data_IF_718493926389
#
_entry.id   IF_718493926389
#
_cell.length_a   1.000
_cell.length_b   1.000
_cell.length_c   1.000
_cell.angle_alpha   90.00
_cell.angle_beta   90.00
_cell.angle_gamma   90.00
#
_symmetry.space_group_name_H-M   'P 1'
#
loop_
_entity.id
_entity.type
_entity.pdbx_description
1 polymer ?
#
# COMPACT_ATOMS: atom_id res chain seq x y z
N UNK A 1 16.00 7.73 16.23
CA UNK A 1 14.35 7.97 15.89
C UNK A 1 13.91 6.94 15.15
N UNK A 2 12.74 6.75 15.79
CA UNK A 2 11.44 5.27 15.34
C UNK A 2 10.94 6.80 13.94
N UNK A 3 11.46 6.17 12.42
CA UNK A 3 10.66 6.91 11.71
C UNK A 3 8.84 6.26 12.03
N UNK A 4 8.23 7.70 11.59
CA UNK A 4 7.04 7.17 11.08
C UNK A 4 6.78 6.16 10.12
N UNK A 5 6.46 5.07 10.78
CA UNK A 5 5.96 3.47 10.12
C UNK A 5 4.91 3.84 8.82
N UNK A 6 4.39 4.75 8.55
CA UNK A 6 3.97 5.22 7.60
C UNK A 6 4.18 6.46 7.05
N UNK A 7 4.41 6.10 5.55
CA UNK A 7 5.55 7.69 4.67
C UNK A 7 3.81 8.47 3.90
N UNK A 8 2.04 7.81 3.80
CA UNK A 8 1.18 8.16 3.99
C UNK A 8 0.42 7.93 5.19
N UNK A 9 -0.29 9.01 6.10
CA UNK A 9 -0.95 8.45 7.57
C UNK A 9 -2.04 8.71 6.87
N UNK A 10 -2.65 7.21 7.06
CA UNK A 10 -4.19 6.93 6.46
C UNK A 10 -4.99 6.35 8.29
N UNK A 11 -5.84 6.51 8.14
CA UNK A 11 -7.31 5.80 8.69
C UNK A 11 -7.31 4.59 8.49
N UNK A 12 -6.86 3.58 9.61
CA UNK A 12 -7.09 1.98 9.59
C UNK A 12 -8.80 1.85 9.13
N UNK A 13 -9.03 1.00 8.08
CA UNK A 13 -10.31 0.54 7.92
C UNK A 13 -10.68 -0.81 6.85
N UNK A 14 -11.56 -0.88 7.18
CA UNK A 14 -11.66 -2.52 6.73
C UNK A 14 -11.25 -2.56 5.31
N UNK A 15 -11.60 -1.89 4.22
CA UNK A 15 -10.80 -1.49 2.98
C UNK A 15 -9.36 -1.74 2.65
N UNK A 16 -8.79 -1.09 3.62
CA UNK A 16 -7.69 -1.08 3.90
C UNK A 16 -6.65 -2.38 4.30
N UNK A 17 -7.57 -3.27 5.22
CA UNK A 17 -7.21 -4.50 5.63
C UNK A 17 -7.55 -5.69 4.45
N UNK A 18 -8.68 -5.31 4.16
CA UNK A 18 -8.95 -5.83 2.66
C UNK A 18 -8.08 -5.80 1.75
N UNK A 19 -7.00 -4.69 1.22
CA UNK A 19 -6.67 -4.45 0.26
C UNK A 19 -5.10 -4.86 0.14
N UNK A 20 -4.72 -5.13 1.90
CA UNK A 20 -3.59 -5.47 1.97
C UNK A 20 -3.86 -7.18 1.61
N UNK A 21 -4.78 -7.72 2.09
CA UNK A 21 -5.13 -9.43 2.16
C UNK A 21 -4.56 -9.56 0.40
N UNK A 22 -5.67 -8.78 -0.58
CA UNK A 22 -5.59 -8.92 -1.73
C UNK A 22 -4.33 -8.72 -2.70
N UNK A 23 -3.71 -8.23 -2.11
CA UNK A 23 -2.12 -7.64 -2.11
C UNK A 23 -0.76 -9.08 -1.80
N UNK A 24 -1.40 -10.28 -1.00
CA UNK A 24 -0.69 -11.33 -1.23
C UNK A 24 -0.83 -12.33 -2.02
N UNK A 25 -1.92 -12.17 -2.79
CA UNK A 25 -1.67 -13.19 -4.00
C UNK A 25 -1.78 -12.65 -5.24
N UNK A 26 -1.29 -13.26 -6.38
CA UNK A 26 -1.60 -12.31 -7.54
C UNK A 26 -2.82 -11.84 -8.06
N UNK A 27 -3.84 -13.05 -8.48
CA UNK A 27 -4.45 -13.06 -9.12
C UNK A 27 -5.54 -11.99 -8.86
N UNK A 28 -5.81 -11.73 -6.97
CA UNK A 28 -6.49 -10.93 -6.04
C UNK A 28 -5.72 -9.56 -6.50
N UNK A 29 -4.64 -9.08 -6.13
CA UNK A 29 -3.98 -7.85 -6.43
C UNK A 29 -4.45 -7.62 -8.10
N UNK A 30 -4.27 -8.39 -9.06
CA UNK A 30 -4.76 -7.94 -10.35
C UNK A 30 -6.48 -7.42 -10.59
N UNK A 31 -7.05 -8.21 -9.56
CA UNK A 31 -8.95 -8.11 -9.42
C UNK A 31 -8.59 -6.76 -8.78
N UNK A 32 -7.53 -6.34 -7.51
CA UNK A 32 -8.05 -5.35 -7.48
C UNK A 32 -7.29 -3.87 -8.00
N UNK A 33 -6.92 -3.84 -9.08
CA UNK A 33 -5.99 -3.12 -9.86
C UNK A 33 -7.15 -3.02 -11.21
N UNK A 34 -7.62 -4.11 -11.38
CA UNK A 34 -8.96 -3.80 -12.46
C UNK A 34 -10.22 -2.95 -11.64
N UNK A 35 -10.19 -3.32 -10.60
CA UNK A 35 -11.36 -1.95 -9.78
C UNK A 35 -10.75 -0.85 -9.45
N UNK A 36 -9.73 -0.37 -9.35
CA UNK A 36 -9.58 0.64 -9.36
C UNK A 36 -9.54 1.49 -10.28
N UNK A 37 -9.03 0.64 -11.84
CA UNK A 37 -8.91 1.19 -13.29
C UNK A 37 -10.69 1.57 -13.75
N UNK A 38 -11.81 0.68 -13.30
CA UNK A 38 -13.18 1.26 -13.02
C UNK A 38 -13.72 2.15 -12.13
N UNK A 39 -13.12 2.02 -11.33
CA UNK A 39 -13.31 3.45 -10.07
C UNK A 39 -12.82 5.02 -11.03
N UNK A 40 -11.53 4.95 -11.73
CA UNK A 40 -11.06 5.69 -11.92
C UNK A 40 -12.07 6.34 -12.97
N UNK A 41 -12.18 5.58 -14.01
CA UNK A 41 -12.85 5.62 -15.40
C UNK A 41 -14.29 5.91 -14.52
N UNK A 42 -15.10 5.65 -13.69
CA UNK A 42 -16.24 5.95 -13.34
C UNK A 42 -16.50 7.34 -12.73
N UNK A 43 -15.28 7.36 -11.87
CA UNK A 43 -15.03 8.88 -11.11
C UNK A 43 -16.13 8.31 -9.79
N UNK A 44 -16.29 6.81 -9.31
CA UNK A 44 -17.19 6.52 -8.52
C UNK A 44 -15.77 6.15 -7.33
N UNK A 45 -16.26 5.89 -6.06
CA UNK A 45 -15.67 6.02 -4.92
C UNK A 45 -14.10 6.45 -4.56
N UNK A 46 -13.87 7.48 -5.18
CA UNK A 46 -12.60 8.34 -5.05
C UNK A 46 -11.92 8.17 -3.89
N UNK A 47 -12.50 8.24 -2.50
CA UNK A 47 -11.86 8.34 -1.41
C UNK A 47 -11.23 6.77 -1.49
N UNK A 48 -11.80 6.04 -1.63
CA UNK A 48 -11.06 4.32 -1.40
C UNK A 48 -10.22 4.18 -2.25
N UNK A 49 -10.06 5.06 -3.57
CA UNK A 49 -8.74 5.22 -4.64
C UNK A 49 -7.81 6.12 -3.94
N UNK A 50 -7.94 7.10 -3.48
CA UNK A 50 -7.02 7.78 -2.68
C UNK A 50 -6.48 6.74 -1.39
N UNK A 51 -7.17 6.41 -0.13
CA UNK A 51 -6.25 5.59 0.41
C UNK A 51 -6.08 4.00 -0.08
N UNK A 52 -6.22 3.69 -1.00
CA UNK A 52 -5.61 2.46 -1.93
C UNK A 52 -4.02 3.13 -2.49
N UNK A 53 -4.02 4.09 -3.09
CA UNK A 53 -2.51 5.00 -3.55
C UNK A 53 -1.94 5.09 -2.51
N UNK A 54 -2.27 5.79 -0.94
CA UNK A 54 -1.93 5.85 -0.05
C UNK A 54 -0.86 4.87 0.80
N UNK A 55 -1.74 3.24 0.67
CA UNK A 55 -1.56 2.35 1.59
C UNK A 55 -0.63 1.38 0.38
N UNK A 56 -0.35 1.37 -1.32
CA UNK A 56 0.63 1.16 -1.86
C UNK A 56 1.93 1.73 -1.43
N UNK A 57 1.95 3.14 -0.93
CA UNK A 57 2.88 4.25 -1.15
C UNK A 57 3.74 3.50 -0.02
N UNK A 58 3.01 3.56 1.05
CA UNK A 58 3.80 3.05 2.16
C UNK A 58 3.90 1.49 2.43
N UNK A 59 3.12 0.76 1.31
CA UNK A 59 3.94 -0.90 1.30
C UNK A 59 4.97 -0.82 0.60
N UNK A 60 5.13 -0.25 -0.62
CA UNK A 60 6.37 0.25 -1.00
C UNK A 60 7.53 0.62 -0.19
N UNK A 61 7.54 1.74 0.26
CA UNK A 61 8.47 2.16 1.71
C UNK A 61 9.03 1.40 2.40
N UNK A 62 7.53 0.48 3.36
CA UNK A 62 8.28 -0.39 3.81
C UNK A 62 8.88 -1.57 3.05
N UNK A 63 9.19 -2.00 2.35
CA UNK A 63 9.46 -2.93 1.66
C UNK A 63 11.24 -2.33 1.51
N UNK A 64 11.41 -1.21 1.27
CA UNK A 64 12.59 -0.43 0.80
C UNK A 64 13.20 -0.52 2.14
N UNK A 65 12.87 0.04 3.01
CA UNK A 65 12.86 -0.39 4.19
C UNK A 65 13.36 -1.36 4.35
N UNK A 66 12.79 -2.70 4.57
CA UNK A 66 13.25 -3.75 4.87
C UNK A 66 14.01 -4.39 3.90
N UNK A 67 14.28 -3.91 2.92
CA UNK A 67 15.74 -4.50 1.51
C UNK A 67 17.11 -3.73 2.12
N UNK A 68 16.79 -2.11 2.30
CA UNK A 68 18.16 -1.40 2.23
C UNK A 68 18.40 -1.24 3.83
N UNK A 69 17.64 -1.35 5.13
CA UNK A 69 17.68 -1.12 5.99
C UNK A 69 19.03 -2.55 6.38
N UNK A 70 18.87 -3.58 6.36
CA UNK A 70 19.37 -4.56 6.17
C UNK A 70 21.30 -4.51 5.77
N UNK A 71 21.11 -4.17 4.81
CA UNK A 71 22.34 -3.23 4.03
C UNK A 71 23.59 -2.11 5.30
N UNK A 72 22.88 -0.96 5.84
CA UNK A 72 23.49 -0.56 7.00
C UNK A 72 24.45 -1.06 8.38
N UNK A 73 23.50 -2.73 8.51
CA UNK A 73 23.62 -3.40 9.51
C UNK A 73 24.86 -4.59 9.21
N UNK A 74 25.28 -4.43 8.03
CA UNK A 74 26.61 -5.66 7.63
C UNK A 74 27.88 -4.59 7.49
N UNK A 75 27.94 -3.73 7.82
CA UNK A 75 29.02 -2.56 7.80
C UNK A 75 29.62 -2.24 9.24
N UNK A 76 29.17 -3.15 10.38
CA UNK A 76 29.90 -3.08 11.63
C UNK A 76 30.58 -3.57 12.11
#
# INVERSE_FOLDING_TARGET
MVYPTNVVALVESDFLAKVRDMMKDRDKAFSLYEWSLKCLHSGEHKELVEQLLGELINEVFALNVQLHGRENNQSK
#
